data_IF_774975390171
#
_entry.id   IF_774975390171
#
_cell.length_a   1.000
_cell.length_b   1.000
_cell.length_c   1.000
_cell.angle_alpha   90.00
_cell.angle_beta   90.00
_cell.angle_gamma   90.00
#
_symmetry.space_group_name_H-M   'P 1'
#
loop_
_entity.id
_entity.type
_entity.pdbx_description
1 polymer ?
#
# COMPACT_ATOMS: atom_id res chain seq x y z
N UNK A 1 42.01 -28.30 48.96
CA UNK A 1 40.88 -28.51 47.53
C UNK A 1 40.13 -27.26 47.07
N UNK A 2 40.89 -26.85 45.45
CA UNK A 2 39.95 -25.36 45.18
C UNK A 2 38.64 -25.65 44.96
N UNK A 3 37.86 -24.70 45.57
CA UNK A 3 36.39 -24.15 44.67
C UNK A 3 36.65 -23.89 43.51
N UNK A 4 35.88 -24.32 42.55
CA UNK A 4 35.82 -23.32 40.94
C UNK A 4 34.43 -22.75 41.04
N UNK A 5 34.82 -21.49 41.11
CA UNK A 5 33.63 -20.69 40.73
C UNK A 5 33.36 -20.54 38.80
N UNK A 6 32.34 -21.12 38.22
CA UNK A 6 31.97 -20.37 36.82
C UNK A 6 31.18 -18.86 37.00
N UNK A 7 31.79 -18.28 36.40
CA UNK A 7 30.55 -17.12 35.77
C UNK A 7 29.81 -16.86 34.97
N UNK A 8 28.54 -17.11 34.95
CA UNK A 8 27.14 -17.12 34.07
C UNK A 8 27.47 -15.96 32.85
N UNK A 9 28.41 -15.53 32.50
CA UNK A 9 27.79 -13.95 31.47
C UNK A 9 26.32 -14.36 31.06
N UNK A 10 25.25 -13.35 31.33
CA UNK A 10 23.93 -13.04 30.62
C UNK A 10 24.14 -12.09 29.61
N UNK A 11 24.66 -12.42 28.19
CA UNK A 11 24.57 -11.64 27.61
C UNK A 11 22.97 -11.05 26.77
N UNK A 12 22.82 -9.95 27.41
CA UNK A 12 21.86 -9.37 27.01
C UNK A 12 22.01 -8.63 25.28
N UNK A 13 21.19 -9.64 24.49
CA UNK A 13 21.24 -9.28 23.06
C UNK A 13 20.51 -7.76 23.15
N UNK A 14 20.46 -6.52 23.65
CA UNK A 14 20.04 -5.21 23.05
C UNK A 14 20.07 -5.11 21.46
N UNK A 15 19.30 -5.49 20.46
CA UNK A 15 19.34 -5.00 18.77
C UNK A 15 19.48 -3.71 19.54
N UNK A 16 20.58 -2.90 19.06
CA UNK A 16 20.29 -1.41 18.82
C UNK A 16 20.36 -1.54 17.15
N UNK A 17 18.72 -0.50 17.46
CA UNK A 17 18.57 -0.02 16.11
C UNK A 17 19.48 0.61 15.45
N UNK A 18 19.97 0.95 14.50
CA UNK A 18 20.85 1.37 13.88
C UNK A 18 20.08 3.27 13.89
N UNK A 19 21.08 3.81 14.48
CA UNK A 19 20.63 5.24 14.92
C UNK A 19 21.42 5.51 13.44
N UNK A 20 20.90 6.87 12.46
CA UNK A 20 20.99 7.33 11.77
C UNK A 20 21.95 8.78 12.51
N UNK A 21 22.64 8.90 12.09
CA UNK A 21 23.89 10.26 12.39
C UNK A 21 24.01 11.17 11.75
N UNK A 22 22.66 11.22 10.80
CA UNK A 22 22.44 12.65 9.84
C UNK A 22 21.50 13.43 10.10
N UNK A 23 21.13 14.51 9.54
CA UNK A 23 19.74 15.22 10.07
C UNK A 23 19.25 14.49 9.18
N UNK A 24 17.67 13.96 10.47
CA UNK A 24 16.34 13.27 10.25
C UNK A 24 15.86 14.07 8.59
N UNK A 25 16.25 13.42 7.32
CA UNK A 25 15.48 13.61 6.53
C UNK A 25 13.79 13.23 6.34
N UNK A 26 13.36 13.97 6.71
CA UNK A 26 11.77 13.80 6.76
C UNK A 26 10.99 15.04 5.97
N UNK A 27 9.47 14.48 5.80
CA UNK A 27 8.34 15.30 5.01
C UNK A 27 7.63 15.45 6.24
N UNK A 28 6.71 16.35 7.03
CA UNK A 28 6.09 16.10 8.06
C UNK A 28 4.99 17.50 7.97
N UNK A 29 3.54 17.00 8.78
CA UNK A 29 2.43 17.68 8.63
C UNK A 29 2.14 17.70 9.97
N UNK A 30 1.38 18.53 10.31
CA UNK A 30 0.58 18.78 11.54
C UNK A 30 -1.20 18.51 11.37
N UNK A 31 -1.54 18.07 10.53
CA UNK A 31 -2.72 17.53 10.44
C UNK A 31 -3.03 16.61 8.75
N UNK A 32 -3.63 15.12 9.46
CA UNK A 32 -4.05 14.05 8.24
C UNK A 32 -4.57 14.62 6.84
N UNK A 33 -4.14 13.94 5.71
CA UNK A 33 -4.21 13.92 4.37
C UNK A 33 -6.10 13.91 4.08
N UNK A 34 -6.51 14.99 3.42
CA UNK A 34 -7.39 15.40 2.76
C UNK A 34 -7.66 14.37 1.73
N UNK A 35 -6.74 14.51 0.95
CA UNK A 35 -6.75 14.12 -0.73
C UNK A 35 -5.36 13.25 -0.80
N UNK A 36 -5.86 12.16 -1.77
CA UNK A 36 -4.76 10.77 -1.98
C UNK A 36 -2.84 12.18 -2.38
N UNK A 37 -3.14 13.19 -3.04
CA UNK A 37 -1.73 13.81 -3.38
C UNK A 37 -1.43 14.29 -2.08
N UNK A 38 -2.22 14.69 -0.86
CA UNK A 38 -1.40 14.75 0.46
C UNK A 38 -0.52 13.38 1.00
N UNK A 39 -1.58 11.99 0.62
CA UNK A 39 -0.80 11.17 1.33
C UNK A 39 0.70 10.35 1.49
N UNK A 40 1.28 10.43 2.53
CA UNK A 40 2.60 9.73 2.56
C UNK A 40 2.74 8.58 1.92
N UNK A 41 3.78 8.64 0.76
CA UNK A 41 4.18 7.12 -0.56
C UNK A 41 5.08 6.49 0.82
N UNK A 42 4.63 5.55 0.77
CA UNK A 42 5.96 3.98 1.39
C UNK A 42 5.67 2.93 -0.09
N UNK A 43 6.73 2.02 0.22
CA UNK A 43 7.26 1.31 -1.10
C UNK A 43 7.95 0.11 -1.03
N UNK A 44 7.86 -1.09 -1.42
CA UNK A 44 9.87 -1.81 -1.05
C UNK A 44 10.04 -2.00 -3.06
N UNK A 45 9.52 -1.32 -3.56
CA UNK A 45 9.46 -1.90 -5.16
C UNK A 45 8.52 -2.29 -5.65
N UNK A 46 7.26 -3.43 -4.51
CA UNK A 46 6.87 -4.35 -5.03
C UNK A 46 5.35 -3.89 -4.69
N UNK A 47 5.00 -4.05 -3.66
CA UNK A 47 3.89 -3.67 -2.92
C UNK A 47 4.26 -1.78 -2.27
N UNK A 48 3.37 -0.85 -2.71
CA UNK A 48 3.27 0.27 -2.17
C UNK A 48 1.93 0.75 -1.25
N UNK A 49 1.64 1.56 -0.67
CA UNK A 49 1.01 2.35 0.18
C UNK A 49 0.79 3.94 -0.05
N UNK A 50 -0.33 4.54 0.33
CA UNK A 50 -0.52 5.71 0.50
C UNK A 50 -0.76 6.16 1.53
N UNK A 51 -0.59 6.97 2.56
CA UNK A 51 -0.71 6.51 4.04
C UNK A 51 -1.45 7.86 4.19
N UNK A 52 -2.72 7.99 4.74
CA UNK A 52 -4.06 9.24 5.28
C UNK A 52 -3.47 9.84 6.41
N UNK A 53 -2.90 8.95 7.70
CA UNK A 53 -2.70 9.01 8.81
C UNK A 53 -4.20 9.96 9.23
N UNK A 54 -5.33 9.84 9.40
CA UNK A 54 -6.45 10.06 9.40
C UNK A 54 -6.54 9.27 11.24
N UNK A 55 -7.24 9.81 12.23
CA UNK A 55 -7.43 9.64 13.40
C UNK A 55 -8.85 8.98 14.08
N UNK A 56 -9.74 9.03 13.02
CA UNK A 56 -11.07 8.46 13.15
C UNK A 56 -11.28 7.57 12.72
N UNK A 57 -11.01 7.47 10.45
CA UNK A 57 -11.00 6.63 9.64
C UNK A 57 -9.61 6.96 8.72
N UNK A 58 -8.71 5.74 9.55
CA UNK A 58 -7.55 5.78 8.49
C UNK A 58 -7.67 5.02 6.99
N UNK A 59 -6.77 5.62 6.80
CA UNK A 59 -6.56 5.02 4.90
C UNK A 59 -5.89 4.67 4.31
N UNK A 60 -5.37 3.81 4.08
CA UNK A 60 -4.09 3.41 3.45
C UNK A 60 -4.68 2.57 1.94
N UNK A 61 -4.31 3.45 1.28
CA UNK A 61 -4.66 3.12 -0.39
C UNK A 61 -3.29 1.95 -0.90
N UNK A 62 -3.70 1.29 -1.37
CA UNK A 62 -2.89 -0.02 -1.27
C UNK A 62 -2.76 -0.28 -3.23
N UNK A 63 -1.18 -1.14 -3.54
CA UNK A 63 -0.56 -1.03 -4.73
C UNK A 63 0.19 -2.44 -5.01
N UNK A 64 0.15 -2.55 -5.88
CA UNK A 64 1.07 -3.66 -5.94
C UNK A 64 1.54 -4.15 -7.63
N UNK A 65 2.98 -3.56 -8.04
CA UNK A 65 3.05 -3.57 -9.55
C UNK A 65 2.77 -4.27 -10.52
N UNK A 66 2.80 -5.88 -9.99
CA UNK A 66 2.13 -6.44 -11.46
C UNK A 66 0.43 -6.52 -11.41
N UNK A 67 -0.56 -5.25 -10.76
CA UNK A 67 -1.66 -5.70 -10.99
C UNK A 67 -2.20 -4.78 -12.28
N UNK A 68 -2.46 -5.33 -13.02
CA UNK A 68 -2.65 -4.95 -14.04
C UNK A 68 -4.05 -5.49 -15.02
N UNK A 69 -4.79 -4.17 -15.26
CA UNK A 69 -6.24 -4.73 -15.95
C UNK A 69 -6.01 -5.47 -17.45
N UNK A 70 -6.71 -5.98 -18.07
CA UNK A 70 -6.47 -6.91 -19.68
C UNK A 70 -7.54 -6.81 -20.60
N UNK A 71 -7.54 -6.29 -21.67
CA UNK A 71 -8.88 -6.27 -21.97
C UNK A 71 -7.94 -5.75 -23.59
N UNK A 72 -8.62 -6.62 -24.67
CA UNK A 72 -8.30 -6.95 -26.37
C UNK A 72 -6.68 -6.81 -26.58
N UNK A 73 -6.45 -6.72 -27.86
CA UNK A 73 -5.14 -7.05 -28.08
C UNK A 73 -4.67 -5.60 -29.12
N UNK A 74 -3.59 -5.15 -29.08
CA UNK A 74 -3.14 -4.83 -29.81
C UNK A 74 -3.00 -5.59 -30.88
N UNK A 75 -3.68 -5.43 -31.97
CA UNK A 75 -3.29 -6.27 -33.35
C UNK A 75 -1.72 -5.60 -33.41
N UNK A 76 -0.62 -6.43 -34.80
CA UNK A 76 -0.12 -5.89 -35.11
C UNK A 76 0.32 -5.84 -36.81
N UNK A 77 -0.75 -4.72 -37.03
CA UNK A 77 -0.60 -4.04 -38.92
C UNK A 77 0.94 -4.24 -38.98
N UNK A 78 1.22 -5.03 -40.38
CA UNK A 78 2.24 -4.69 -40.84
C UNK A 78 2.51 -3.22 -41.48
N UNK A 79 2.96 -1.95 -40.97
CA UNK A 79 3.27 -1.16 -42.04
C UNK A 79 4.59 -0.82 -42.38
N UNK A 80 4.91 -1.95 -42.10
CA UNK A 80 6.83 -1.89 -42.87
C UNK A 80 6.57 -1.45 -44.23
N UNK A 81 6.03 -2.06 -45.13
CA UNK A 81 5.76 -1.48 -46.91
C UNK A 81 5.44 -0.11 -46.98
N UNK A 82 4.80 0.28 -45.86
CA UNK A 82 4.48 1.98 -46.60
C UNK A 82 5.67 3.09 -45.93
N UNK A 83 6.85 2.40 -45.56
CA UNK A 83 7.96 2.85 -44.86
C UNK A 83 8.82 3.57 -46.42
N UNK A 84 9.21 3.22 -46.54
CA UNK A 84 9.87 3.55 -48.17
C UNK A 84 8.97 4.73 -48.93
N UNK A 85 7.51 4.90 -48.84
CA UNK A 85 7.19 5.89 -49.79
C UNK A 85 6.49 7.07 -48.51
N UNK A 86 6.62 7.14 -47.78
CA UNK A 86 6.48 7.88 -46.53
C UNK A 86 7.66 8.32 -46.18
N UNK A 87 8.81 7.79 -46.77
CA UNK A 87 9.87 8.81 -46.43
C UNK A 87 10.46 9.61 -47.64
N UNK A 88 10.15 8.78 -49.08
CA UNK A 88 10.18 9.75 -50.19
C UNK A 88 8.88 10.92 -50.44
N UNK A 89 7.73 10.78 -49.22
CA UNK A 89 7.17 12.03 -48.93
C UNK A 89 7.86 13.49 -48.95
N UNK A 90 8.65 12.77 -47.52
CA UNK A 90 9.13 13.57 -46.68
C UNK A 90 10.56 14.02 -47.64
N UNK A 91 10.80 13.99 -48.48
CA UNK A 91 12.27 14.17 -48.90
C UNK A 91 11.81 15.39 -50.36
N UNK A 92 10.34 14.97 -50.61
CA UNK A 92 10.00 15.83 -51.89
C UNK A 92 9.35 16.92 -50.70
N UNK A 93 9.07 17.26 -49.56
CA UNK A 93 8.62 17.60 -48.91
C UNK A 93 6.98 18.19 -48.60
N UNK A 94 6.23 17.08 -49.00
CA UNK A 94 4.83 16.56 -49.34
C UNK A 94 4.66 15.82 -47.59
N UNK A 95 4.51 16.90 -46.75
CA UNK A 95 4.28 16.27 -45.03
C UNK A 95 3.18 15.97 -44.84
N UNK A 96 2.03 16.42 -45.26
CA UNK A 96 0.65 16.60 -45.29
C UNK A 96 0.61 15.08 -45.72
N UNK A 97 1.05 14.66 -46.95
CA UNK A 97 0.77 13.31 -47.55
C UNK A 97 1.37 12.17 -47.10
N UNK A 98 2.90 12.73 -46.25
CA UNK A 98 3.37 11.56 -45.46
C UNK A 98 2.79 10.99 -44.16
N UNK A 99 2.32 12.34 -43.48
CA UNK A 99 1.37 12.30 -42.28
C UNK A 99 0.38 11.53 -42.51
N UNK A 100 -0.52 11.78 -43.39
CA UNK A 100 -1.83 10.85 -44.19
C UNK A 100 -1.42 9.49 -44.49
N UNK A 101 -0.92 9.18 -44.69
CA UNK A 101 -0.10 7.65 -45.16
C UNK A 101 0.58 7.09 -44.02
N UNK A 102 1.26 7.77 -43.07
CA UNK A 102 1.89 7.16 -41.63
C UNK A 102 0.71 6.62 -40.93
N UNK A 103 -0.33 7.97 -40.54
CA UNK A 103 -1.39 7.74 -39.48
C UNK A 103 -2.02 6.67 -40.42
N UNK A 104 -2.19 6.26 -41.62
CA UNK A 104 -2.97 5.06 -42.15
C UNK A 104 -2.79 3.64 -42.13
N UNK A 105 -0.94 3.89 -42.13
CA UNK A 105 0.09 2.89 -42.78
C UNK A 105 0.70 1.93 -40.71
N UNK A 106 0.47 3.44 -40.20
CA UNK A 106 1.63 2.84 -39.44
C UNK A 106 1.13 2.50 -37.66
N UNK A 107 -0.30 3.81 -37.80
CA UNK A 107 -0.96 3.43 -36.79
C UNK A 107 -2.21 3.07 -36.59
N UNK A 108 -2.47 2.65 -35.38
CA UNK A 108 -3.80 1.81 -35.02
C UNK A 108 -5.04 2.28 -34.32
N UNK A 109 -6.26 1.98 -34.44
CA UNK A 109 -6.76 2.25 -33.51
C UNK A 109 -7.11 2.10 -31.96
N UNK A 110 -7.23 3.12 -31.45
CA UNK A 110 -6.33 3.84 -29.77
C UNK A 110 -7.33 2.50 -29.19
N UNK A 111 -6.91 1.91 -28.47
CA UNK A 111 -8.00 0.86 -27.29
C UNK A 111 -8.80 2.08 -26.19
N UNK A 112 -9.96 1.53 -25.99
CA UNK A 112 -10.52 2.59 -24.93
C UNK A 112 -9.76 3.14 -23.99
N UNK A 113 -9.54 4.19 -23.31
CA UNK A 113 -9.03 4.70 -22.07
C UNK A 113 -9.66 3.44 -20.70
N UNK A 114 -8.46 3.49 -20.41
CA UNK A 114 -8.87 2.12 -18.99
C UNK A 114 -8.54 0.45 -19.14
N UNK A 115 -7.92 0.63 -21.06
CA UNK A 115 -7.85 -0.75 -21.55
C UNK A 115 -6.17 -1.18 -20.99
N UNK A 116 -5.94 -2.33 -20.46
CA UNK A 116 -4.73 -2.62 -20.25
C UNK A 116 -3.75 -1.51 -19.29
N UNK A 117 -4.72 -1.07 -18.20
CA UNK A 117 -4.19 -0.30 -17.20
C UNK A 117 -3.37 -0.67 -15.76
N UNK A 118 -2.87 0.13 -15.19
CA UNK A 118 -2.10 -0.15 -13.44
C UNK A 118 -3.81 -0.05 -13.22
N UNK A 119 -3.76 -0.80 -11.69
CA UNK A 119 -4.98 -1.04 -10.97
C UNK A 119 -4.42 -0.96 -9.81
N UNK A 120 -5.28 -0.25 -8.87
CA UNK A 120 -5.33 -0.14 -7.45
C UNK A 120 -5.70 -1.37 -6.73
N UNK A 121 -4.56 -2.26 -6.14
CA UNK A 121 -5.15 -3.14 -5.27
C UNK A 121 -6.28 -3.07 -4.15
N UNK A 122 -6.51 -1.98 -3.68
CA UNK A 122 -7.93 -1.68 -2.38
C UNK A 122 -6.84 -0.59 -1.41
N UNK A 123 -8.02 -0.43 -0.36
CA UNK A 123 -7.80 0.04 0.59
C UNK A 123 -7.80 -0.21 2.32
N UNK A 124 -6.90 -0.31 2.89
CA UNK A 124 -7.15 -0.72 4.34
C UNK A 124 -7.98 0.15 4.86
N UNK A 125 -9.38 0.33 5.65
CA UNK A 125 -9.75 1.21 6.14
C UNK A 125 -9.88 0.67 7.57
N UNK A 126 -9.14 1.84 8.64
CA UNK A 126 -9.38 1.33 10.09
C UNK A 126 -10.40 2.39 10.38
N UNK A 127 -11.49 1.89 11.10
CA UNK A 127 -12.25 2.60 11.77
C UNK A 127 -12.51 2.66 13.08
N UNK A 128 -11.82 3.68 13.92
CA UNK A 128 -11.70 3.67 15.38
C UNK A 128 -13.07 4.10 16.16
N UNK A 129 -13.59 3.39 17.57
CA UNK A 129 -14.33 4.03 17.68
C UNK A 129 -14.81 5.06 18.73
N UNK A 130 -13.36 5.44 19.17
CA UNK A 130 -13.34 6.63 20.22
C UNK A 130 -13.26 7.79 18.75
N UNK A 131 -14.51 8.95 19.24
CA UNK A 131 -14.61 10.46 18.12
C UNK A 131 -13.76 10.95 19.14
N UNK A 132 -13.34 10.96 20.17
CA UNK A 132 -13.47 12.14 20.58
C UNK A 132 -11.69 13.33 20.21
N UNK A 133 -11.80 14.61 20.52
CA UNK A 133 -11.36 15.67 20.10
C UNK A 133 -9.50 14.86 19.99
N UNK A 134 -8.41 15.10 18.92
CA UNK A 134 -7.58 14.75 19.05
C UNK A 134 -6.62 16.34 19.53
N UNK A 135 -5.30 16.37 19.82
CA UNK A 135 -4.51 17.28 20.15
C UNK A 135 -3.10 16.71 19.88
N UNK A 136 -1.65 17.42 19.75
CA UNK A 136 -0.79 17.16 19.67
C UNK A 136 -0.38 16.23 18.10
N UNK A 137 -1.23 16.31 17.26
CA UNK A 137 -0.84 15.93 16.11
C UNK A 137 -0.07 15.88 15.10
N UNK A 138 1.11 14.95 14.40
CA UNK A 138 1.78 15.07 13.30
C UNK A 138 1.90 13.55 12.60
N UNK A 139 1.90 14.11 11.42
CA UNK A 139 2.32 13.04 10.80
C UNK A 139 3.87 13.03 10.01
N UNK A 140 4.59 11.97 9.93
CA UNK A 140 5.91 12.27 9.42
C UNK A 140 6.38 10.99 8.39
N UNK A 141 6.76 11.34 7.31
CA UNK A 141 7.65 10.02 6.33
C UNK A 141 9.03 10.59 6.56
N UNK A 142 9.66 9.64 7.23
CA UNK A 142 11.21 9.46 7.48
C UNK A 142 11.66 8.95 6.13
N UNK A 143 12.40 9.62 5.53
CA UNK A 143 13.11 9.42 3.93
C UNK A 143 14.40 8.35 4.37
N UNK A 144 14.89 8.79 5.51
CA UNK A 144 16.08 7.33 5.95
C UNK A 144 15.88 5.96 6.32
N UNK A 145 14.32 6.17 6.60
CA UNK A 145 13.94 4.71 7.16
C UNK A 145 12.55 4.10 5.95
N UNK A 146 12.31 5.35 5.22
CA UNK A 146 11.22 4.92 4.00
C UNK A 146 10.01 4.58 5.06
N UNK A 147 9.39 5.47 6.61
CA UNK A 147 8.90 5.09 7.58
C UNK A 147 7.79 5.92 7.56
N UNK A 148 6.37 5.82 7.56
CA UNK A 148 5.36 6.79 8.27
C UNK A 148 5.36 6.74 9.98
N UNK A 149 5.62 7.78 10.01
CA UNK A 149 4.80 7.70 11.55
C UNK A 149 3.86 8.56 11.45
N UNK A 150 2.82 8.68 12.39
CA UNK A 150 1.59 9.35 13.00
C UNK A 150 1.56 9.23 14.79
N UNK A 151 1.58 10.19 15.01
CA UNK A 151 2.06 10.48 16.50
C UNK A 151 0.44 11.59 16.90
N UNK A 152 -0.25 11.02 18.16
CA UNK A 152 -1.20 12.16 18.45
C UNK A 152 -1.47 11.52 19.84
N UNK A 153 -2.54 12.76 20.42
CA UNK A 153 -3.27 12.81 21.91
C UNK A 153 -4.96 12.48 21.73
N UNK A 154 -5.34 11.56 22.11
CA UNK A 154 -6.44 11.67 22.63
C UNK A 154 -6.85 10.98 23.76
N UNK A 155 -8.03 12.28 24.85
CA UNK A 155 -8.51 11.98 26.08
C UNK A 155 -6.98 11.53 26.67
N UNK A 156 -5.74 12.27 26.77
CA UNK A 156 -4.85 12.25 27.59
C UNK A 156 -3.93 11.16 27.36
N UNK A 157 -3.86 10.25 26.72
CA UNK A 157 -3.76 8.89 25.80
C UNK A 157 -2.90 9.36 24.60
N UNK A 158 -1.90 8.96 24.25
CA UNK A 158 -0.64 9.69 23.20
C UNK A 158 -0.85 7.98 23.06
N UNK A 159 -0.88 7.99 21.41
CA UNK A 159 -1.22 6.85 20.02
C UNK A 159 0.17 7.06 19.18
N UNK A 160 0.93 5.84 19.30
CA UNK A 160 2.26 6.20 17.72
C UNK A 160 1.57 5.28 16.62
N UNK A 161 2.09 5.35 15.60
CA UNK A 161 1.45 4.58 14.25
C UNK A 161 3.10 4.68 14.00
N UNK A 162 3.07 3.15 13.09
CA UNK A 162 4.42 3.38 12.30
C UNK A 162 4.08 2.01 11.08
N UNK A 163 4.29 2.72 10.18
CA UNK A 163 3.87 2.28 8.91
C UNK A 163 5.18 2.05 7.57
N UNK A 164 4.94 1.18 6.68
CA UNK A 164 6.18 0.78 6.21
C UNK A 164 6.10 -0.24 5.10
N UNK A 165 6.98 -0.57 3.96
CA UNK A 165 6.53 -1.58 2.99
C UNK A 165 7.99 -2.28 3.03
N UNK A 166 7.96 -3.65 3.94
CA UNK A 166 9.53 -4.12 4.38
C UNK A 166 9.89 -4.89 2.52
N UNK A 167 11.01 -4.44 2.56
CA UNK A 167 11.74 -4.95 1.28
C UNK A 167 12.13 -6.34 1.62
N UNK A 168 12.57 -7.19 2.47
CA UNK A 168 12.82 -8.22 2.96
C UNK A 168 11.90 -9.14 3.15
N UNK A 169 11.09 -8.72 3.87
CA UNK A 169 9.59 -9.54 4.14
C UNK A 169 8.63 -9.53 3.00
N UNK A 170 8.31 -8.75 2.39
CA UNK A 170 7.52 -8.53 0.93
C UNK A 170 6.61 -7.75 1.76
N UNK A 171 6.21 -7.63 2.40
CA UNK A 171 4.87 -7.05 3.42
C UNK A 171 4.90 -5.38 3.83
N UNK A 172 3.58 -5.04 3.68
CA UNK A 172 3.36 -3.49 3.89
C UNK A 172 3.14 -4.30 5.76
N UNK A 173 3.43 -3.39 6.34
CA UNK A 173 3.05 -3.33 7.98
C UNK A 173 2.64 -2.38 8.65
N UNK A 174 1.62 -2.27 9.12
CA UNK A 174 1.35 -1.03 10.28
C UNK A 174 1.43 -1.62 11.59
N UNK A 175 1.67 -0.41 12.46
CA UNK A 175 1.87 -1.48 13.55
C UNK A 175 0.83 0.48 14.36
N UNK A 176 0.39 0.30 15.85
CA UNK A 176 0.09 0.99 16.31
C UNK A 176 0.21 0.65 17.55
N UNK A 177 0.42 1.74 18.52
CA UNK A 177 0.42 1.60 19.80
C UNK A 177 -0.29 2.84 20.63
N UNK A 178 -0.77 2.10 21.75
CA UNK A 178 -1.35 3.40 22.95
C UNK A 178 -0.58 3.11 24.48
N UNK A 179 -0.03 4.89 24.39
CA UNK A 179 0.64 4.68 26.13
C UNK A 179 -0.46 3.93 27.19
N UNK A 180 0.22 3.86 28.17
CA UNK A 180 -0.46 3.72 29.66
C UNK A 180 -1.72 4.05 29.60
N UNK A 181 -2.62 2.82 29.90
CA UNK A 181 -4.04 3.21 30.28
C UNK A 181 -4.75 3.36 29.11
N UNK A 182 -4.52 3.50 27.68
CA UNK A 182 -4.82 3.52 26.31
C UNK A 182 -5.31 2.39 26.02
N UNK A 183 -6.45 2.70 25.21
CA UNK A 183 -7.08 0.68 24.21
C UNK A 183 -7.31 1.58 22.69
N UNK A 184 -7.42 0.50 21.70
CA UNK A 184 -7.48 0.53 20.13
C UNK A 184 -8.54 -0.18 20.35
N UNK A 185 -9.96 0.43 20.28
CA UNK A 185 -10.90 -0.12 19.53
C UNK A 185 -10.93 0.13 18.05
N UNK A 186 -11.33 -0.90 17.19
CA UNK A 186 -11.20 -0.57 15.82
C UNK A 186 -12.25 -1.68 14.89
N UNK A 187 -12.49 -1.45 13.95
CA UNK A 187 -13.11 -2.50 12.99
C UNK A 187 -11.51 -2.01 11.67
N UNK A 188 -11.36 -3.26 11.50
CA UNK A 188 -10.37 -3.16 9.88
C UNK A 188 -11.42 -3.98 9.29
N UNK A 189 -11.07 -2.77 7.97
CA UNK A 189 -11.64 -3.77 6.70
C UNK A 189 -10.51 -3.28 5.50
N UNK A 190 -10.64 -4.48 4.39
CA UNK A 190 -10.08 -4.49 3.56
C UNK A 190 -11.11 -4.33 2.22
N UNK A 191 -11.25 -3.49 1.54
CA UNK A 191 -11.67 -3.06 0.09
C UNK A 191 -11.12 -2.62 -1.26
N UNK A 192 -12.09 -2.74 -2.01
CA UNK A 192 -11.20 -2.12 -3.73
C UNK A 192 -13.10 -1.50 -4.31
N UNK A 193 -12.42 -0.73 -5.39
CA UNK A 193 -13.25 -0.16 -5.90
C UNK A 193 -13.85 -1.14 -6.88
N UNK A 194 -15.02 -0.89 -6.82
CA UNK A 194 -16.13 -2.47 -8.09
C UNK A 194 -16.75 -3.33 -7.59
N UNK A 195 -17.30 -4.44 -8.18
CA UNK A 195 -18.06 -4.98 -7.69
C UNK A 195 -17.57 -6.69 -7.90
N UNK A 196 -16.31 -6.89 -8.27
CA UNK A 196 -16.04 -8.14 -8.45
C UNK A 196 -14.83 -9.05 -7.97
N UNK A 197 -14.57 -8.56 -6.59
CA UNK A 197 -13.95 -9.24 -5.87
C UNK A 197 -14.68 -9.95 -4.56
N UNK A 198 -13.66 -11.50 -4.02
CA UNK A 198 -14.11 -12.08 -2.86
C UNK A 198 -13.65 -11.60 -1.89
N UNK A 199 -14.20 -10.97 -0.88
CA UNK A 199 -13.59 -10.81 0.59
C UNK A 199 -14.03 -12.40 1.33
N UNK A 200 -13.00 -12.66 2.25
CA UNK A 200 -13.38 -13.80 3.07
C UNK A 200 -12.64 -12.99 4.03
N UNK A 201 -13.39 -13.55 5.09
CA UNK A 201 -13.08 -12.78 7.07
C UNK A 201 -12.80 -14.33 7.70
N UNK A 202 -11.95 -14.46 8.34
CA UNK A 202 -11.24 -15.92 9.29
C UNK A 202 -10.46 -15.21 10.00
N UNK A 203 -11.43 -15.03 11.20
CA UNK A 203 -10.56 -15.13 12.79
C UNK A 203 -10.12 -13.58 12.83
N UNK A 204 -8.70 -13.83 12.21
CA UNK A 204 -7.60 -12.46 12.44
C UNK A 204 -7.18 -12.37 11.21
N UNK A 205 -8.08 -12.67 10.06
CA UNK A 205 -7.12 -12.57 8.50
C UNK A 205 -8.17 -11.86 7.92
N UNK A 206 -8.00 -11.19 6.38
CA UNK A 206 -9.16 -10.99 6.20
C UNK A 206 -7.98 -11.39 4.22
N UNK A 207 -8.88 -11.95 3.61
CA UNK A 207 -8.58 -12.28 2.14
C UNK A 207 -8.83 -11.86 0.88
N UNK A 208 -8.89 -10.85 0.23
CA UNK A 208 -9.37 -10.43 -0.82
C UNK A 208 -8.74 -10.75 -2.05
N UNK A 209 -9.42 -11.44 -3.10
CA UNK A 209 -8.99 -12.07 -4.56
C UNK A 209 -9.84 -11.73 -5.45
N UNK A 210 -9.18 -11.54 -6.84
CA UNK A 210 -10.09 -11.59 -7.60
C UNK A 210 -9.63 -11.65 -9.28
N UNK A 211 -10.35 -11.85 -10.12
CA UNK A 211 -9.17 -12.39 -11.71
C UNK A 211 -9.99 -10.88 -12.45
N UNK A 212 -9.17 -9.79 -12.77
CA UNK A 212 -9.78 -8.87 -13.11
C UNK A 212 -10.12 -8.50 -14.78
N UNK A 213 -10.48 -7.75 -14.66
CA UNK A 213 -11.65 -7.63 -16.04
C UNK A 213 -12.37 -9.00 -16.74
N UNK A 214 -12.93 -9.40 -14.97
CA UNK A 214 -13.93 -10.65 -15.97
C UNK A 214 -13.43 -11.82 -16.59
N UNK A 215 -11.95 -12.10 -16.25
CA UNK A 215 -10.49 -12.78 -16.32
C UNK A 215 -10.08 -13.04 -17.61
N UNK A 216 -9.59 -11.52 -17.74
CA UNK A 216 -8.71 -11.05 -19.04
C UNK A 216 -7.55 -10.74 -18.51
N UNK A 217 -7.42 -10.12 -17.23
CA UNK A 217 -5.99 -9.34 -16.19
C UNK A 217 -5.71 -10.23 -15.54
N UNK A 218 -5.00 -9.75 -14.48
CA UNK A 218 -4.40 -10.62 -13.85
C UNK A 218 -5.91 -11.13 -12.74
N UNK A 219 -5.01 -12.72 -12.17
CA UNK A 219 -5.42 -12.94 -11.01
C UNK A 219 -4.86 -12.03 -9.89
N UNK A 220 -5.52 -11.23 -8.29
CA UNK A 220 -4.63 -11.25 -7.75
C UNK A 220 -4.86 -12.16 -6.33
N UNK A 221 -4.12 -11.87 -4.98
CA UNK A 221 -4.87 -12.56 -3.72
C UNK A 221 -4.11 -11.24 -2.39
N UNK A 222 -4.89 -10.77 -2.07
CA UNK A 222 -4.10 -10.22 -0.97
C UNK A 222 -4.72 -10.79 0.30
N UNK A 223 -3.90 -10.63 1.44
CA UNK A 223 -3.58 -11.18 3.01
C UNK A 223 -3.52 -10.18 3.78
N UNK A 224 -4.68 -9.91 4.29
CA UNK A 224 -4.29 -8.95 5.66
C UNK A 224 -4.32 -9.36 7.07
N UNK A 225 -3.10 -9.69 7.71
CA UNK A 225 -3.17 -10.54 9.07
C UNK A 225 -3.33 -9.18 9.91
N UNK A 226 -3.60 -9.72 11.63
CA UNK A 226 -3.94 -8.75 12.60
C UNK A 226 -3.54 -9.35 13.18
N UNK A 227 -2.32 -8.51 14.04
CA UNK A 227 -2.00 -9.60 15.31
C UNK A 227 -1.76 -8.60 16.56
N UNK A 228 -2.46 -9.08 17.59
CA UNK A 228 -3.21 -8.62 18.46
C UNK A 228 -1.67 -8.93 20.06
N UNK A 229 -1.03 -8.12 20.87
CA UNK A 229 -0.77 -8.29 22.36
C UNK A 229 -1.40 -8.83 23.30
N UNK A 230 -2.31 -7.87 23.51
CA UNK A 230 -3.57 -7.71 24.34
C UNK A 230 -4.35 -7.70 23.33
N UNK A 231 -5.72 -7.79 24.09
CA UNK A 231 -7.32 -8.11 23.74
C UNK A 231 -7.94 -8.47 23.53
N UNK A 232 -9.07 -8.59 22.08
CA UNK A 232 -9.57 -9.41 21.48
C UNK A 232 -9.92 -9.19 19.71
N UNK A 233 -10.08 -9.88 18.89
CA UNK A 233 -10.37 -9.95 17.76
C UNK A 233 -11.21 -11.09 16.93
N UNK A 234 -12.30 -10.56 16.46
CA UNK A 234 -13.14 -11.35 15.62
C UNK A 234 -13.81 -10.83 14.65
N UNK A 235 -14.15 -11.74 13.78
CA UNK A 235 -14.11 -11.62 12.06
C UNK A 235 -15.31 -11.52 12.43
N UNK A 236 -16.24 -10.56 11.63
CA UNK A 236 -17.66 -10.12 11.28
C UNK A 236 -18.20 -10.25 9.53
N UNK A 237 -19.10 -10.01 8.80
CA UNK A 237 -19.53 -10.14 7.82
C UNK A 237 -18.95 -8.92 6.92
N UNK A 238 -18.32 -7.93 7.56
CA UNK A 238 -17.91 -6.66 6.81
C UNK A 238 -16.41 -6.27 7.17
N UNK A 239 -16.13 -7.05 8.27
CA UNK A 239 -14.22 -6.53 8.60
C UNK A 239 -14.18 -7.52 9.73
N UNK A 240 -12.38 -7.38 10.39
CA UNK A 240 -12.16 -7.72 12.03
C UNK A 240 -12.19 -6.40 12.72
N UNK A 241 -12.94 -6.71 13.88
CA UNK A 241 -13.46 -6.40 15.11
C UNK A 241 -12.09 -6.61 15.90
N UNK A 242 -11.84 -5.27 16.49
CA UNK A 242 -10.82 -5.75 17.67
C UNK A 242 -10.99 -4.84 18.86
N UNK A 243 -10.57 -5.07 19.55
CA UNK A 243 -10.79 -4.61 20.88
C UNK A 243 -10.42 -5.03 22.01
N UNK A 244 -9.90 -3.45 22.84
CA UNK A 244 -8.78 -3.33 24.22
C UNK A 244 -7.88 -4.20 23.77
N UNK A 245 -6.85 -3.93 22.72
CA UNK A 245 -6.12 -3.74 22.72
C UNK A 245 -4.96 -2.52 22.55
N UNK A 246 -3.35 -2.68 23.42
CA UNK A 246 -2.57 -1.42 24.02
C UNK A 246 -1.70 -1.63 22.18
N UNK A 247 -1.23 -2.76 21.54
CA UNK A 247 -0.47 -2.69 20.42
C UNK A 247 -1.13 -3.66 19.41
N UNK A 248 -1.39 -2.76 18.49
CA UNK A 248 -2.54 -3.57 17.12
C UNK A 248 -1.51 -3.30 16.16
N UNK A 249 -0.76 -4.21 15.39
CA UNK A 249 -0.12 -5.36 14.42
C UNK A 249 -0.76 -5.56 13.11
N UNK A 250 -0.46 -4.98 11.75
CA UNK A 250 -1.40 -5.20 10.54
C UNK A 250 -0.20 -5.62 9.70
N UNK A 251 -0.22 -6.74 9.07
CA UNK A 251 0.46 -7.39 8.16
C UNK A 251 -0.38 -7.83 6.56
N UNK A 252 0.24 -6.76 5.69
CA UNK A 252 -0.52 -7.23 4.51
C UNK A 252 0.31 -7.62 3.05
N UNK A 253 -0.06 -9.00 2.71
CA UNK A 253 0.80 -9.44 1.66
C UNK A 253 -0.59 -9.51 0.30
N UNK A 254 0.54 -9.37 -0.75
CA UNK A 254 -0.48 -9.39 -1.70
C UNK A 254 0.58 -10.25 -3.13
N UNK A 255 0.07 -10.51 -3.86
CA UNK A 255 0.35 -11.10 -5.10
C UNK A 255 -0.31 -11.51 -6.42
N UNK A 256 0.11 -11.46 -7.87
CA UNK A 256 -0.70 -11.72 -8.58
C UNK A 256 -0.25 -12.84 -9.30
N UNK A 257 -0.56 -13.76 -10.98
CA UNK A 257 -0.17 -14.34 -11.45
C UNK A 257 0.84 -13.98 -12.35
N UNK A 258 1.10 -12.60 -12.97
CA UNK A 258 1.87 -12.13 -13.39
C UNK A 258 3.12 -12.81 -13.96
#
# INVERSE_FOLDING_TARGET
MSGFLIPAFIHSCTEEEPVHSGPELSLWYNEPAEVWEEALPIGNGRLGAMVFGRTDVERIQLNEESLWSRKGAYENADGSKAIPAIRELLFDGKYKEAQELAVQELLQERLPTGTNAYQTLGDITIIYEDSAEVTDYKRTLLLDSAMVHVDYTRSGVDYHREIFSSAVDKVIVYKERASKGGKIDCTIQLSRPGDGEVVMYKDDMIIMKQHVDNGQGVLYEARLKVLLKDGHIHSTGFGLEVHGTTDLEIRLFAATDY
#
